data_IF_039243342217
#
_entry.id   IF_039243342217
#
_cell.length_a   1.000
_cell.length_b   1.000
_cell.length_c   1.000
_cell.angle_alpha   90.00
_cell.angle_beta   90.00
_cell.angle_gamma   90.00
#
_symmetry.space_group_name_H-M   'P 1'
#
loop_
_entity.id
_entity.type
_entity.pdbx_description
1 polymer ?
#
# COMPACT_ATOMS: atom_id res chain seq x y z
N UNK A 1 -53.66 19.70 -7.64
CA UNK A 1 -52.75 19.20 -6.61
C UNK A 1 -51.42 19.25 -6.61
N UNK A 2 -50.46 19.96 -6.26
CA UNK A 2 -49.06 19.85 -6.08
C UNK A 2 -49.16 19.20 -5.07
N UNK A 3 -47.72 17.97 -5.02
CA UNK A 3 -46.80 17.10 -4.79
C UNK A 3 -46.00 17.94 -4.52
N UNK A 4 -45.37 19.04 -3.32
CA UNK A 4 -43.92 19.00 -3.04
C UNK A 4 -43.09 18.11 -2.54
N UNK A 5 -41.96 18.11 -3.13
CA UNK A 5 -41.55 16.58 -3.25
C UNK A 5 -40.23 17.60 -2.09
N UNK A 6 -40.27 16.99 -0.82
CA UNK A 6 -39.43 18.01 -0.05
C UNK A 6 -38.51 17.20 -0.12
N UNK A 7 -36.93 18.04 -0.26
CA UNK A 7 -35.89 17.68 -0.47
C UNK A 7 -35.25 16.47 0.79
N UNK A 8 -34.44 15.27 0.36
CA UNK A 8 -33.81 14.71 1.40
C UNK A 8 -33.22 15.37 2.55
N UNK A 9 -33.49 15.40 3.62
CA UNK A 9 -33.08 15.70 4.46
C UNK A 9 -31.68 14.92 4.89
N UNK A 10 -30.33 15.80 4.87
CA UNK A 10 -29.48 14.88 5.15
C UNK A 10 -29.72 14.25 6.53
N UNK A 11 -28.60 13.24 6.49
CA UNK A 11 -28.14 11.96 7.74
C UNK A 11 -28.09 13.30 9.22
N UNK A 12 -28.83 13.28 10.17
CA UNK A 12 -28.21 13.92 11.66
C UNK A 12 -27.09 13.05 12.30
N UNK A 13 -26.18 13.58 12.12
CA UNK A 13 -24.99 12.67 12.42
C UNK A 13 -24.15 11.82 11.85
N UNK A 14 -23.41 12.82 10.66
CA UNK A 14 -22.18 12.24 9.64
C UNK A 14 -21.04 12.45 10.60
N UNK A 15 -20.46 11.08 11.24
CA UNK A 15 -19.29 11.44 12.39
C UNK A 15 -18.03 11.94 11.30
N UNK A 16 -18.11 12.77 12.23
CA UNK A 16 -16.61 14.06 10.84
C UNK A 16 -15.22 12.71 10.99
N UNK A 17 -14.93 12.45 9.77
CA UNK A 17 -13.83 11.93 9.57
C UNK A 17 -12.44 12.69 9.66
N UNK A 18 -11.42 12.13 10.86
CA UNK A 18 -10.69 12.95 11.13
C UNK A 18 -10.02 13.60 10.16
N UNK A 19 -9.47 14.91 9.94
CA UNK A 19 -8.55 15.65 8.72
C UNK A 19 -7.42 14.63 8.44
N UNK A 20 -7.22 13.78 7.57
CA UNK A 20 -5.71 13.64 7.13
C UNK A 20 -4.68 14.62 7.05
N UNK A 21 -3.43 14.49 8.08
CA UNK A 21 -2.51 15.31 7.52
C UNK A 21 -1.37 14.81 7.04
N UNK A 22 -1.40 14.42 5.61
CA UNK A 22 -0.31 13.20 5.32
C UNK A 22 0.43 14.39 4.39
N UNK A 23 1.51 14.26 4.66
CA UNK A 23 3.27 15.13 4.17
C UNK A 23 3.33 14.53 2.66
N UNK A 24 3.39 14.87 1.37
CA UNK A 24 4.13 14.34 0.56
C UNK A 24 4.92 15.16 -0.32
N UNK A 25 5.77 14.73 -0.89
CA UNK A 25 7.38 15.17 -1.78
C UNK A 25 7.33 14.53 -2.41
N UNK A 26 8.38 14.33 -3.56
CA UNK A 26 9.37 13.63 -4.69
C UNK A 26 10.31 13.65 -4.17
N UNK A 27 11.28 12.71 -4.01
CA UNK A 27 12.77 12.78 -3.75
C UNK A 27 13.20 12.85 -5.64
N UNK A 28 14.74 13.21 -5.71
CA UNK A 28 15.28 13.44 -6.92
C UNK A 28 15.25 12.21 -7.65
N UNK A 29 15.41 11.02 -8.01
CA UNK A 29 14.84 10.03 -8.27
C UNK A 29 13.71 9.60 -8.96
N UNK A 30 12.52 10.98 -8.30
CA UNK A 30 11.49 10.25 -8.25
C UNK A 30 10.37 9.57 -7.95
N UNK A 31 10.85 9.07 -7.32
CA UNK A 31 10.51 8.34 -5.45
C UNK A 31 9.05 9.09 -5.25
N UNK A 32 7.93 9.26 -5.01
CA UNK A 32 6.74 9.68 -4.31
C UNK A 32 6.71 8.78 -2.89
N UNK A 33 7.18 10.25 -1.58
CA UNK A 33 6.85 9.84 -0.39
C UNK A 33 5.75 10.65 0.19
N UNK A 34 5.04 9.77 0.88
CA UNK A 34 3.86 9.84 1.85
C UNK A 34 3.78 9.70 3.12
N UNK A 35 3.93 10.57 3.44
CA UNK A 35 3.94 10.18 5.36
C UNK A 35 2.89 10.79 6.45
N UNK A 36 2.06 9.92 6.92
CA UNK A 36 1.15 10.28 7.91
C UNK A 36 1.08 9.64 9.39
N UNK A 37 1.56 11.35 9.99
CA UNK A 37 1.46 10.40 11.57
C UNK A 37 0.36 10.12 12.69
N UNK A 38 0.25 9.45 13.07
CA UNK A 38 -1.16 8.89 13.84
C UNK A 38 -0.34 8.31 15.18
N UNK A 39 -0.33 9.39 16.39
CA UNK A 39 0.11 8.82 17.42
C UNK A 39 -1.32 8.01 18.62
N UNK A 40 -1.95 6.96 17.88
CA UNK A 40 -2.99 6.64 18.63
C UNK A 40 -2.74 5.49 18.74
N UNK A 41 -1.60 4.47 18.29
CA UNK A 41 -0.80 3.23 18.69
C UNK A 41 0.38 3.64 18.14
N UNK A 42 1.24 2.75 19.40
CA UNK A 42 2.39 1.95 19.09
C UNK A 42 3.03 1.26 17.67
N UNK A 43 2.35 1.50 16.56
CA UNK A 43 2.56 1.11 15.23
C UNK A 43 2.85 1.94 14.33
N UNK A 44 3.59 1.09 13.53
CA UNK A 44 4.18 1.68 11.84
C UNK A 44 3.61 0.68 10.79
N UNK A 45 3.46 1.34 9.95
CA UNK A 45 2.73 0.98 8.51
C UNK A 45 3.94 1.48 7.70
N UNK A 46 4.79 0.58 6.59
CA UNK A 46 5.72 1.26 5.65
C UNK A 46 5.35 0.56 4.52
N UNK A 47 4.68 1.56 3.50
CA UNK A 47 4.48 0.78 2.26
C UNK A 47 5.23 1.07 1.00
N UNK A 48 5.04 0.35 -0.24
CA UNK A 48 5.80 0.55 -0.90
C UNK A 48 5.15 0.29 -2.32
N UNK A 49 4.53 1.18 -2.94
CA UNK A 49 3.85 1.15 -4.19
C UNK A 49 4.59 1.08 -5.70
N UNK A 50 4.14 -0.07 -6.19
CA UNK A 50 5.32 0.03 -7.64
C UNK A 50 3.65 -0.35 -8.59
N UNK A 51 3.77 0.84 -9.13
CA UNK A 51 2.28 1.16 -10.43
C UNK A 51 2.62 0.07 -11.73
N UNK A 52 3.17 -0.96 -11.24
CA UNK A 52 3.48 -2.36 -12.43
C UNK A 52 2.22 -3.44 -12.07
N UNK A 53 1.61 -4.28 -12.96
CA UNK A 53 0.62 -5.18 -12.15
C UNK A 53 0.40 -5.96 -13.33
N UNK A 54 -0.36 -7.30 -14.10
CA UNK A 54 -0.50 -7.84 -14.92
C UNK A 54 -0.52 -7.59 -15.87
N UNK A 55 -1.66 -6.08 -15.92
CA UNK A 55 -2.00 -5.58 -17.74
C UNK A 55 -0.48 -5.01 -18.32
N UNK A 56 0.76 -4.83 -17.09
CA UNK A 56 2.01 -4.08 -18.06
C UNK A 56 2.19 -5.03 -18.66
N UNK A 57 2.13 -6.67 -18.74
CA UNK A 57 2.99 -7.65 -19.17
C UNK A 57 3.13 -7.58 -20.29
N UNK A 58 2.69 -6.47 -21.37
CA UNK A 58 2.56 -6.74 -22.92
C UNK A 58 2.02 -7.71 -23.48
N UNK A 59 3.23 -8.45 -24.43
CA UNK A 59 3.09 -9.82 -25.19
C UNK A 59 2.78 -10.83 -24.19
N UNK A 60 3.00 -10.76 -22.61
CA UNK A 60 3.54 -11.66 -21.95
C UNK A 60 2.17 -11.42 -20.46
N UNK A 61 1.19 -10.84 -21.00
CA UNK A 61 0.08 -10.78 -20.26
C UNK A 61 -0.48 -12.02 -20.25
N UNK A 62 -0.86 -12.21 -19.13
CA UNK A 62 -0.84 -13.60 -18.09
C UNK A 62 0.24 -14.28 -17.62
N UNK A 63 1.02 -14.29 -18.10
CA UNK A 63 2.10 -15.13 -17.80
C UNK A 63 3.02 -15.18 -15.98
N UNK A 64 2.11 -13.95 -15.34
CA UNK A 64 2.29 -14.04 -13.86
C UNK A 64 3.98 -13.05 -13.71
N UNK A 65 4.44 -11.94 -14.44
CA UNK A 65 5.55 -11.90 -14.44
C UNK A 65 6.05 -10.76 -13.41
N UNK A 66 4.85 -9.93 -13.31
CA UNK A 66 4.46 -9.31 -11.79
C UNK A 66 4.73 -9.76 -10.68
N UNK A 67 3.53 -11.05 -10.61
CA UNK A 67 4.17 -11.71 -9.72
C UNK A 67 4.87 -12.71 -9.33
N UNK A 68 5.60 -13.53 -10.19
CA UNK A 68 7.30 -13.68 -10.10
C UNK A 68 8.26 -12.85 -9.24
N UNK A 69 8.01 -11.54 -9.87
CA UNK A 69 9.16 -10.45 -9.62
C UNK A 69 8.70 -9.99 -8.20
N UNK A 70 7.80 -10.25 -7.89
CA UNK A 70 7.05 -10.08 -6.42
C UNK A 70 7.51 -10.97 -5.24
N UNK A 71 7.85 -12.38 -5.96
CA UNK A 71 7.82 -13.20 -5.04
C UNK A 71 9.68 -13.26 -4.83
N UNK A 72 10.31 -12.66 -5.68
CA UNK A 72 11.77 -12.45 -6.12
C UNK A 72 12.68 -11.50 -4.97
N UNK A 73 11.46 -10.60 -4.88
CA UNK A 73 12.08 -9.39 -3.81
C UNK A 73 12.17 -10.30 -1.82
N UNK A 74 11.74 -11.95 -2.08
CA UNK A 74 12.08 -12.12 -0.59
C UNK A 74 12.75 -13.35 -0.64
N UNK A 75 13.44 -13.57 -2.21
CA UNK A 75 15.05 -14.48 -2.45
C UNK A 75 16.30 -13.89 -1.65
N UNK A 76 16.78 -12.57 -1.42
CA UNK A 76 17.54 -12.06 -0.86
C UNK A 76 18.32 -11.77 -2.03
N UNK A 77 19.49 -10.81 -1.50
CA UNK A 77 20.77 -10.28 -2.28
C UNK A 77 21.77 -11.08 -1.96
N UNK A 78 22.64 -10.50 -3.31
CA UNK A 78 24.11 -10.61 -3.07
C UNK A 78 24.73 -10.41 -1.41
N UNK A 79 23.96 -9.47 -0.57
CA UNK A 79 24.60 -9.35 0.93
C UNK A 79 23.66 -9.67 1.92
N UNK A 80 22.77 -10.26 1.57
CA UNK A 80 21.33 -11.00 2.42
C UNK A 80 21.07 -12.01 1.69
N UNK A 81 20.85 -13.26 2.93
CA UNK A 81 20.42 -14.15 2.34
C UNK A 81 18.55 -14.32 2.32
N UNK A 82 18.19 -15.46 1.85
CA UNK A 82 16.78 -15.83 1.57
C UNK A 82 16.24 -15.58 2.66
N UNK A 83 15.01 -15.41 3.24
CA UNK A 83 14.23 -14.87 4.39
C UNK A 83 14.72 -14.24 5.35
N UNK A 84 15.98 -13.65 4.86
CA UNK A 84 16.81 -13.13 6.22
C UNK A 84 15.80 -11.77 6.40
N UNK A 85 15.17 -11.02 5.05
CA UNK A 85 14.62 -10.18 5.67
C UNK A 85 13.28 -10.04 6.32
N UNK A 86 12.50 -11.37 5.72
CA UNK A 86 11.48 -11.74 6.58
C UNK A 86 11.41 -12.08 8.06
N UNK A 87 12.81 -12.65 8.59
CA UNK A 87 13.02 -12.96 9.77
C UNK A 87 13.43 -11.69 10.60
N UNK A 88 14.14 -10.50 10.02
CA UNK A 88 14.63 -9.26 10.77
C UNK A 88 13.20 -8.59 11.74
N UNK A 89 12.50 -8.34 10.40
CA UNK A 89 11.09 -8.19 10.70
C UNK A 89 10.18 -8.86 11.85
N UNK A 90 9.93 -9.85 11.48
CA UNK A 90 9.42 -10.74 12.74
C UNK A 90 10.39 -10.85 14.13
N UNK A 91 11.70 -10.85 13.93
CA UNK A 91 12.21 -10.57 15.20
C UNK A 91 12.01 -9.47 16.12
N UNK A 92 11.64 -8.37 14.91
CA UNK A 92 11.38 -6.81 15.54
C UNK A 92 9.88 -6.83 16.25
N UNK A 93 9.00 -7.79 15.95
CA UNK A 93 7.53 -8.45 16.38
C UNK A 93 6.63 -7.52 15.23
N UNK A 94 7.27 -7.22 13.50
CA UNK A 94 6.60 -6.93 12.78
C UNK A 94 6.09 -7.97 12.02
N UNK A 95 5.16 -7.72 10.82
CA UNK A 95 4.73 -8.19 9.88
C UNK A 95 5.06 -7.82 8.48
N UNK A 96 5.53 -8.82 7.13
CA UNK A 96 5.68 -8.19 6.01
C UNK A 96 4.88 -9.53 4.71
N UNK A 97 4.20 -8.14 4.12
CA UNK A 97 3.55 -9.33 3.17
C UNK A 97 3.58 -8.07 2.11
N UNK A 98 3.33 -8.88 0.71
CA UNK A 98 3.31 -8.21 -1.11
C UNK A 98 1.60 -8.95 -1.25
N UNK A 99 1.46 -8.02 -2.45
CA UNK A 99 0.46 -8.60 -3.63
C UNK A 99 0.50 -7.77 -4.97
N UNK A 100 0.08 -8.57 -5.80
CA UNK A 100 0.33 -8.32 -7.17
C UNK A 100 -1.31 -8.15 -7.89
N UNK A 101 -1.72 -7.08 -8.18
CA UNK A 101 -2.55 -6.93 -9.20
C UNK A 101 -2.60 -6.32 -10.46
N UNK A 102 -4.01 -6.24 -11.05
CA UNK A 102 -3.52 -5.62 -12.08
C UNK A 102 -3.02 -4.63 -12.46
N UNK A 103 -2.97 -3.47 -12.16
CA UNK A 103 -1.89 -2.40 -12.11
C UNK A 103 -1.08 -1.79 -11.38
N UNK A 104 -0.72 -2.69 -9.96
CA UNK A 104 0.61 -2.40 -8.99
C UNK A 104 0.49 -3.80 -8.35
N UNK A 105 1.95 -3.96 -8.01
CA UNK A 105 2.62 -4.62 -6.83
C UNK A 105 2.75 -3.69 -5.42
N UNK A 106 2.10 -4.31 -4.64
CA UNK A 106 2.30 -3.59 -2.76
C UNK A 106 3.08 -4.57 -1.79
N UNK A 107 4.29 -3.65 -1.80
CA UNK A 107 4.95 -4.51 -0.15
C UNK A 107 4.32 -3.56 0.97
N UNK A 108 4.48 -4.12 1.85
CA UNK A 108 3.80 -3.92 3.28
C UNK A 108 4.52 -4.26 4.21
N UNK A 109 5.40 -3.53 5.22
CA UNK A 109 5.54 -4.13 6.92
C UNK A 109 4.61 -3.19 7.58
N UNK A 110 4.24 -4.22 8.70
CA UNK A 110 3.65 -3.36 9.73
C UNK A 110 4.41 -4.04 11.04
N UNK A 111 4.55 -3.08 11.71
CA UNK A 111 5.53 -3.21 13.03
C UNK A 111 5.54 -2.00 14.46
#
# INVERSE_FOLDING_TARGET
MNHSLSAPVPPTGAMPFPAVDAQTWTLPNGLGVIVQEDRSAPVASVQVWVETGSIHEDRHLGAGLSHILEHMLFKGTETRGASEFAQRIQDAGGYVNAYTSFDRTVYWIDI
#
